data_IF_668205150249
#
_entry.id   IF_668205150249
#
_cell.length_a   1.000
_cell.length_b   1.000
_cell.length_c   1.000
_cell.angle_alpha   90.00
_cell.angle_beta   90.00
_cell.angle_gamma   90.00
#
_symmetry.space_group_name_H-M   'P 1'
#
loop_
_entity.id
_entity.type
_entity.pdbx_description
1 polymer ?
#
# COMPACT_ATOMS: atom_id res chain seq x y z
N UNK A 1 -10.28 -2.06 -12.63
CA UNK A 1 -8.94 -2.57 -12.19
C UNK A 1 -7.86 -1.58 -11.84
N UNK A 2 -7.11 -1.00 -11.10
CA UNK A 2 -5.98 0.09 -10.65
C UNK A 2 -4.43 -0.86 -11.38
N UNK A 3 -4.05 0.30 -11.92
CA UNK A 3 -3.05 -0.01 -12.69
C UNK A 3 -1.51 0.02 -11.76
N UNK A 4 -0.28 -0.25 -12.41
CA UNK A 4 0.56 -0.19 -11.19
C UNK A 4 0.56 1.25 -10.91
N UNK A 5 0.63 2.52 -11.65
CA UNK A 5 0.91 3.69 -11.40
C UNK A 5 -0.26 4.08 -9.99
N UNK A 6 -1.26 4.25 -10.40
CA UNK A 6 -2.67 4.42 -9.93
C UNK A 6 -2.29 3.25 -8.30
N UNK A 7 -2.21 2.34 -7.77
CA UNK A 7 -1.86 1.53 -6.53
C UNK A 7 -0.28 2.23 -5.82
N UNK A 8 0.68 2.55 -6.65
CA UNK A 8 1.57 3.66 -6.27
C UNK A 8 1.42 4.76 -5.78
N UNK A 9 0.63 5.49 -6.48
CA UNK A 9 0.37 6.64 -5.77
C UNK A 9 -0.58 6.72 -5.00
N UNK A 10 -1.36 6.09 -4.77
CA UNK A 10 -2.54 5.90 -3.85
C UNK A 10 -1.50 5.23 -2.39
N UNK A 11 -1.29 4.24 -2.34
CA UNK A 11 -0.47 4.20 -1.21
C UNK A 11 0.59 4.96 -1.01
N UNK A 12 1.67 5.73 -1.62
CA UNK A 12 2.22 7.03 -1.33
C UNK A 12 1.73 7.90 -0.85
N UNK A 13 -0.05 8.58 -1.20
CA UNK A 13 -0.52 9.45 -1.07
C UNK A 13 -0.93 9.32 0.87
N UNK A 14 -1.62 7.71 1.10
CA UNK A 14 -1.99 7.47 2.27
C UNK A 14 -0.90 6.91 3.31
N UNK A 15 0.39 7.20 2.88
CA UNK A 15 1.18 6.95 3.34
C UNK A 15 2.05 8.32 4.20
N UNK A 16 1.76 9.12 3.02
CA UNK A 16 2.04 10.88 3.77
C UNK A 16 1.03 11.05 4.48
N UNK A 17 -0.46 10.74 4.12
CA UNK A 17 -1.32 10.72 5.04
C UNK A 17 -1.89 10.72 6.65
N UNK A 18 -0.69 9.90 6.97
CA UNK A 18 -0.83 8.93 8.08
C UNK A 18 0.63 9.57 9.02
N UNK A 19 1.31 10.54 8.24
CA UNK A 19 2.40 11.49 8.85
C UNK A 19 3.69 10.90 8.68
N UNK A 20 3.86 9.66 7.53
CA UNK A 20 5.52 9.08 6.80
C UNK A 20 5.61 10.05 5.64
N UNK A 21 6.85 9.65 5.33
CA UNK A 21 7.67 10.39 4.61
C UNK A 21 7.75 9.17 3.36
N UNK A 22 6.72 9.61 2.08
CA UNK A 22 7.03 9.19 0.99
C UNK A 22 8.19 8.20 0.59
N UNK A 23 9.44 9.14 0.71
CA UNK A 23 10.27 8.44 0.40
C UNK A 23 10.81 7.37 1.28
N UNK A 24 10.05 7.12 2.51
CA UNK A 24 10.51 5.58 3.38
C UNK A 24 10.31 4.37 2.77
N UNK A 25 8.79 4.44 1.75
CA UNK A 25 8.56 3.66 0.79
C UNK A 25 9.72 3.23 -0.33
N UNK A 26 10.13 2.03 0.31
CA UNK A 26 11.34 1.30 -0.70
C UNK A 26 10.86 0.22 -1.94
N UNK A 27 9.78 -0.18 -1.49
CA UNK A 27 9.00 -1.28 -3.00
C UNK A 27 7.13 -1.60 -2.31
N UNK A 28 6.72 -1.64 -3.22
CA UNK A 28 5.32 -1.69 -3.18
C UNK A 28 5.51 -3.00 -4.49
N UNK A 29 4.97 -4.39 -4.10
CA UNK A 29 4.83 -5.24 -4.91
C UNK A 29 3.69 -5.89 -4.63
N UNK A 30 2.89 -6.49 -5.84
CA UNK A 30 1.75 -7.37 -6.01
C UNK A 30 2.21 -8.81 -5.17
N UNK A 31 0.92 -9.34 -4.39
CA UNK A 31 1.31 -10.55 -4.04
C UNK A 31 -0.08 -11.92 -4.64
N UNK A 32 0.43 -12.69 -5.07
CA UNK A 32 -0.33 -13.95 -5.14
C UNK A 32 -0.86 -13.42 -6.66
N UNK A 33 -0.73 -12.77 -7.84
CA UNK A 33 -0.73 -12.39 -9.06
C UNK A 33 0.26 -10.89 -9.49
N UNK A 34 -0.50 -10.60 -10.90
CA UNK A 34 0.31 -9.00 -11.08
C UNK A 34 -0.83 -8.11 -10.60
N UNK A 35 -0.19 -6.72 -11.12
CA UNK A 35 -0.86 -5.67 -10.21
C UNK A 35 -2.58 -5.62 -10.88
N UNK A 36 -2.72 -6.16 -11.90
CA UNK A 36 -4.33 -6.07 -12.07
C UNK A 36 -5.22 -7.32 -11.52
N UNK A 37 -4.39 -8.09 -10.62
CA UNK A 37 -5.28 -9.39 -10.31
C UNK A 37 -4.48 -9.56 -8.49
N UNK A 38 -3.60 -8.69 -8.29
CA UNK A 38 -2.92 -9.37 -6.88
C UNK A 38 -4.41 -9.88 -6.21
N UNK A 39 -4.02 -10.71 -5.05
CA UNK A 39 -4.97 -10.70 -4.14
C UNK A 39 -4.42 -9.67 -2.87
N UNK A 40 -3.32 -9.19 -2.59
CA UNK A 40 -2.92 -8.00 -2.06
C UNK A 40 -1.76 -7.53 -2.39
N UNK A 41 -1.15 -6.04 -1.75
CA UNK A 41 0.47 -5.75 -2.09
C UNK A 41 0.88 -5.56 -1.07
N UNK A 42 2.55 -6.17 -0.96
CA UNK A 42 3.24 -6.27 0.03
C UNK A 42 4.31 -4.85 -0.21
N UNK A 43 4.04 -3.74 1.31
CA UNK A 43 4.74 -2.62 0.72
C UNK A 43 5.89 -2.70 1.81
N UNK A 44 7.25 -2.26 1.49
CA UNK A 44 8.67 -2.22 2.65
C UNK A 44 8.89 -0.97 2.20
N UNK A 45 9.33 -0.70 3.58
CA UNK A 45 10.04 0.41 4.38
C UNK A 45 11.40 0.21 4.49
N UNK A 46 11.79 1.72 4.26
CA UNK A 46 14.01 1.67 4.16
C UNK A 46 14.23 0.96 5.49
N UNK A 47 13.58 0.83 6.58
CA UNK A 47 13.59 0.17 8.23
C UNK A 47 13.15 -0.79 8.00
N UNK A 48 12.99 -1.90 6.37
CA UNK A 48 12.98 -3.26 6.63
C UNK A 48 11.59 -3.78 6.83
N UNK A 49 10.40 -2.36 7.69
CA UNK A 49 9.38 -3.41 7.88
C UNK A 49 8.57 -3.27 6.81
N UNK A 50 7.68 -4.20 7.02
CA UNK A 50 6.74 -5.00 5.40
C UNK A 50 5.36 -4.54 6.27
N UNK A 51 4.10 -3.87 5.25
CA UNK A 51 2.84 -4.06 5.66
C UNK A 51 1.91 -4.38 4.51
N UNK A 52 0.61 -5.52 5.18
CA UNK A 52 0.33 -6.04 3.81
C UNK A 52 -0.76 -4.77 3.66
N UNK A 53 -1.31 -5.01 2.14
CA UNK A 53 -2.53 -3.77 1.79
C UNK A 53 -3.82 -5.22 0.93
N UNK A 54 -4.55 -5.29 1.33
CA UNK A 54 -5.77 -6.57 0.73
C UNK A 54 -6.06 -5.47 -0.75
N UNK A 55 -6.23 -5.94 -1.93
CA UNK A 55 -7.00 -5.36 -3.14
C UNK A 55 -8.16 -4.93 -2.76
N UNK A 56 -8.89 -5.49 -1.94
CA UNK A 56 -10.45 -5.37 -1.81
C UNK A 56 -10.29 -4.44 -1.00
N UNK A 57 -9.33 -3.87 -0.12
CA UNK A 57 -9.19 -2.58 0.86
C UNK A 57 -8.88 -1.54 -0.16
N UNK A 58 -8.25 -1.65 -1.27
CA UNK A 58 -8.19 -0.58 -2.73
C UNK A 58 -9.48 -0.09 -3.17
N UNK A 59 -10.01 -0.86 -3.53
CA UNK A 59 -11.08 -0.96 -4.47
C UNK A 59 -12.60 -0.23 -3.64
N UNK A 60 -12.84 -0.49 -2.29
CA UNK A 60 -14.50 -0.11 -1.75
C UNK A 60 -13.26 1.24 -0.99
N UNK A 61 -14.41 1.85 -0.18
CA UNK A 61 -14.28 3.49 -0.13
C UNK A 61 -13.27 3.40 1.75
N UNK A 62 -12.64 2.25 1.79
CA UNK A 62 -11.90 1.53 2.96
C UNK A 62 -10.63 2.30 3.18
N UNK A 63 -10.62 3.35 3.00
CA UNK A 63 -9.37 4.29 3.19
C UNK A 63 -8.53 3.85 4.34
N UNK A 64 -9.59 4.44 5.58
CA UNK A 64 -9.29 4.35 6.94
C UNK A 64 -8.79 2.61 7.38
N UNK A 65 -9.27 1.60 6.75
CA UNK A 65 -8.51 0.39 6.71
C UNK A 65 -7.32 0.04 6.20
N UNK A 66 -6.77 1.09 4.99
CA UNK A 66 -5.57 1.24 4.36
C UNK A 66 -4.80 2.31 5.01
N UNK A 67 -5.26 2.87 5.45
CA UNK A 67 -4.53 3.89 7.21
C UNK A 67 -4.12 3.10 8.01
N UNK A 68 -4.86 2.18 8.50
CA UNK A 68 -4.36 1.62 9.88
C UNK A 68 -3.87 0.29 9.42
N UNK A 69 -3.98 -0.03 8.20
CA UNK A 69 -3.04 -0.96 8.03
C UNK A 69 -1.34 -1.00 7.55
N UNK A 70 -1.25 0.63 6.81
CA UNK A 70 0.09 1.21 7.18
C UNK A 70 0.53 1.65 8.54
N UNK A 71 -0.81 2.17 9.48
CA UNK A 71 -0.20 2.69 10.95
C UNK A 71 0.58 1.26 11.78
N UNK A 72 0.48 0.03 11.03
CA UNK A 72 0.86 -0.71 11.68
C UNK A 72 2.72 -0.90 11.00
N UNK A 73 3.40 0.24 10.74
CA UNK A 73 4.62 0.53 9.92
C UNK A 73 5.06 1.07 11.56
N UNK A 74 4.12 1.77 12.70
CA UNK A 74 4.98 2.42 13.99
C UNK A 74 5.42 1.64 15.05
#
# INVERSE_FOLDING_TARGET
MRTRAEVEELIQRLFQEIGYDAAELVQIKPKDGTWENALSYEITQKDGKRAKIYRRDLDDANEQGMKDALRGFK
#
